data_IF_170731792374
#
_entry.id   IF_170731792374
#
_cell.length_a   1.000
_cell.length_b   1.000
_cell.length_c   1.000
_cell.angle_alpha   90.00
_cell.angle_beta   90.00
_cell.angle_gamma   90.00
#
_symmetry.space_group_name_H-M   'P 1'
#
loop_
_entity.id
_entity.type
_entity.pdbx_description
1 polymer ?
#
# COMPACT_ATOMS: atom_id res chain seq x y z
N UNK A 1 5.84 -4.56 -11.74
CA UNK A 1 4.40 -3.74 -10.60
C UNK A 1 3.91 -2.63 -11.62
N UNK A 2 2.97 -2.77 -11.56
CA UNK A 2 2.20 -1.15 -11.70
C UNK A 2 2.05 -0.39 -10.32
N UNK A 3 1.88 1.10 -10.90
CA UNK A 3 1.66 2.13 -9.77
C UNK A 3 0.39 1.92 -9.14
N UNK A 4 -0.87 1.35 -9.61
CA UNK A 4 -1.86 1.19 -9.03
C UNK A 4 -1.71 0.18 -8.03
N UNK A 5 -0.74 -0.76 -7.70
CA UNK A 5 -0.55 -1.86 -7.26
C UNK A 5 0.60 -1.64 -6.18
N UNK A 6 1.37 -0.56 -6.14
CA UNK A 6 2.01 0.15 -5.40
C UNK A 6 1.51 0.74 -4.31
N UNK A 7 0.13 1.48 -5.05
CA UNK A 7 -0.46 2.32 -4.13
C UNK A 7 -1.38 1.70 -3.30
N UNK A 8 -2.26 0.52 -3.51
CA UNK A 8 -2.69 -0.21 -3.25
C UNK A 8 -1.88 -1.10 -1.82
N UNK A 9 -0.62 -1.80 -2.07
CA UNK A 9 0.17 -2.08 -1.51
C UNK A 9 0.34 -0.68 0.31
N UNK A 10 1.03 0.17 -0.20
CA UNK A 10 1.54 1.13 0.45
C UNK A 10 0.20 1.56 1.35
N UNK A 11 -1.17 2.03 1.02
CA UNK A 11 -2.32 1.83 1.86
C UNK A 11 -2.58 1.28 2.42
N UNK A 12 -2.35 -0.25 1.99
CA UNK A 12 -2.79 -1.35 3.25
C UNK A 12 -1.54 -1.72 4.16
N UNK A 13 -0.20 -1.68 4.30
CA UNK A 13 0.70 -1.29 5.21
C UNK A 13 0.38 -0.27 5.89
N UNK A 14 0.05 0.94 5.30
CA UNK A 14 -0.54 2.46 6.47
C UNK A 14 -1.63 2.09 7.12
N UNK A 15 -2.37 1.35 6.78
CA UNK A 15 -3.81 1.12 7.51
C UNK A 15 -4.15 0.12 8.10
N UNK A 16 -2.56 -0.99 8.34
CA UNK A 16 -3.17 -2.25 8.81
C UNK A 16 -2.82 -1.87 10.64
N UNK A 17 -2.28 -1.07 11.03
CA UNK A 17 -2.00 -0.63 12.76
C UNK A 17 -3.77 -0.36 12.59
N UNK A 18 -4.04 0.64 12.47
CA UNK A 18 -5.47 1.32 12.49
C UNK A 18 -6.54 -0.39 11.97
N UNK A 19 -6.51 -1.60 11.39
CA UNK A 19 -7.50 -2.75 11.09
C UNK A 19 -6.87 -3.32 12.19
N UNK A 20 -5.68 -3.69 12.43
CA UNK A 20 -5.29 -4.35 13.71
C UNK A 20 -5.15 -3.87 15.21
N UNK A 21 -6.59 -2.53 15.25
CA UNK A 21 -7.24 -1.95 16.78
C UNK A 21 -6.02 -2.05 17.31
N UNK A 22 -4.64 -1.16 17.06
CA UNK A 22 -3.50 -0.96 17.94
C UNK A 22 -3.14 0.52 17.87
N UNK A 23 -3.93 1.54 17.17
CA UNK A 23 -3.69 2.90 17.09
C UNK A 23 -5.41 3.53 16.45
N UNK A 24 -5.98 4.26 16.79
CA UNK A 24 -6.96 5.16 16.10
C UNK A 24 -6.74 6.13 14.80
N UNK A 25 -5.58 6.35 14.52
CA UNK A 25 -5.59 6.80 13.34
C UNK A 25 -4.06 5.78 12.95
N UNK A 26 -3.63 5.92 11.90
CA UNK A 26 -2.22 5.38 10.67
C UNK A 26 -1.38 6.58 11.35
N UNK A 27 -1.13 7.57 11.31
CA UNK A 27 -0.21 8.44 11.98
C UNK A 27 0.07 8.25 13.09
N UNK A 28 -0.95 7.86 14.47
CA UNK A 28 -0.29 7.36 15.79
C UNK A 28 0.85 6.17 15.93
N UNK A 29 0.73 5.50 14.71
CA UNK A 29 1.74 3.87 14.60
C UNK A 29 3.36 5.05 14.53
N UNK A 30 3.54 4.83 15.32
CA UNK A 30 5.55 4.93 15.55
C UNK A 30 6.59 4.79 14.59
N UNK A 31 5.92 2.91 14.75
CA UNK A 31 6.80 2.15 13.38
C UNK A 31 6.45 2.29 12.04
N UNK A 32 5.56 3.34 11.91
CA UNK A 32 5.33 3.33 10.32
C UNK A 32 5.77 4.88 9.67
N UNK A 33 6.11 5.15 8.47
CA UNK A 33 6.27 6.60 7.94
C UNK A 33 5.56 6.74 7.56
N UNK A 34 4.39 6.77 7.86
CA UNK A 34 2.82 7.21 7.56
C UNK A 34 3.07 8.93 7.98
N UNK A 35 3.51 9.26 9.79
CA UNK A 35 3.66 10.51 9.87
C UNK A 35 4.13 11.48 8.98
N UNK A 36 5.63 11.04 8.58
CA UNK A 36 6.60 11.48 7.62
C UNK A 36 6.16 12.14 6.18
N UNK A 37 5.26 11.23 5.63
CA UNK A 37 4.44 11.29 4.48
C UNK A 37 3.30 12.38 4.81
N UNK A 38 2.51 11.95 5.81
CA UNK A 38 1.20 13.65 5.88
C UNK A 38 1.89 14.86 6.48
N UNK A 39 3.01 14.81 7.25
CA UNK A 39 3.79 16.20 7.55
C UNK A 39 4.23 16.82 6.21
N UNK A 40 4.91 16.17 4.93
CA UNK A 40 5.82 16.12 4.07
C UNK A 40 7.30 15.99 4.07
N UNK A 41 7.58 15.45 5.67
CA UNK A 41 8.87 15.94 6.28
C UNK A 41 9.57 14.81 5.96
N UNK A 42 10.76 14.49 5.53
CA UNK A 42 12.26 13.79 5.85
C UNK A 42 11.97 13.88 7.33
N UNK A 43 12.86 12.16 8.20
CA UNK A 43 12.88 12.11 8.96
C UNK A 43 14.28 11.28 9.57
N UNK A 44 14.85 10.85 10.06
CA UNK A 44 16.11 9.96 10.26
C UNK A 44 16.53 8.53 9.36
N UNK A 45 14.64 8.55 8.97
CA UNK A 45 14.99 7.35 8.41
C UNK A 45 14.18 7.10 7.34
N UNK A 46 13.53 7.92 6.93
CA UNK A 46 12.50 8.22 5.63
C UNK A 46 12.68 9.10 4.93
N UNK A 47 12.81 9.27 3.46
CA UNK A 47 12.65 10.15 2.46
C UNK A 47 11.48 10.25 1.38
N UNK A 48 10.46 11.16 1.80
CA UNK A 48 9.26 11.46 1.72
C UNK A 48 8.71 11.84 0.37
N UNK A 49 10.01 12.19 -0.50
CA UNK A 49 9.92 12.73 -1.81
C UNK A 49 9.68 11.59 -2.73
N UNK A 50 10.46 10.14 -3.04
CA UNK A 50 10.00 9.70 -3.82
C UNK A 50 8.24 8.88 -3.53
N UNK A 51 7.93 8.94 -2.91
CA UNK A 51 6.32 8.70 -3.09
C UNK A 51 5.49 9.97 -3.16
N UNK A 52 5.66 11.01 -2.37
CA UNK A 52 4.95 11.98 -2.53
C UNK A 52 4.79 12.74 -4.20
N UNK A 53 5.82 12.54 -5.08
CA UNK A 53 6.50 12.87 -6.34
C UNK A 53 5.26 12.21 -7.14
N UNK A 54 4.86 10.97 -6.62
CA UNK A 54 4.35 9.70 -7.29
C UNK A 54 2.61 9.72 -7.24
N UNK A 55 2.21 9.92 -5.42
CA UNK A 55 0.89 10.14 -5.20
C UNK A 55 0.31 11.42 -5.20
N UNK A 56 1.03 12.19 -5.21
CA UNK A 56 0.50 13.75 -5.29
C UNK A 56 0.68 13.59 -3.43
N UNK A 57 -0.81 13.70 -3.38
CA UNK A 57 -1.45 14.20 -2.15
C UNK A 57 -1.72 12.40 -1.05
N UNK A 58 -0.56 11.93 -0.44
CA UNK A 58 -0.75 11.12 0.59
C UNK A 58 -1.73 10.84 1.53
N UNK A 59 -2.39 11.82 1.70
CA UNK A 59 -3.69 11.73 2.73
C UNK A 59 -4.59 11.29 2.06
N UNK A 60 -4.87 11.85 0.41
CA UNK A 60 -6.41 11.27 -0.43
C UNK A 60 -5.83 9.97 -0.87
N UNK A 61 -4.41 9.54 -0.52
CA UNK A 61 -4.15 7.87 -0.74
C UNK A 61 -4.87 7.30 0.40
N UNK A 62 -4.31 7.91 1.91
CA UNK A 62 -5.37 7.17 2.63
C UNK A 62 -7.01 6.89 3.00
N UNK A 63 -7.54 8.42 2.07
CA UNK A 63 -8.96 8.43 2.38
C UNK A 63 -10.15 7.05 1.42
N UNK A 64 -10.67 6.10 2.15
CA UNK A 64 -11.58 4.77 1.72
C UNK A 64 -12.48 5.34 1.16
N UNK A 65 -12.59 4.89 0.12
CA UNK A 65 -13.65 4.72 -1.11
C UNK A 65 -14.18 2.86 -0.75
N UNK A 66 -15.55 2.96 -1.14
CA UNK A 66 -16.07 1.28 -0.85
C UNK A 66 -15.42 0.23 -1.56
N UNK A 67 -14.92 0.85 -3.09
CA UNK A 67 -14.25 -0.04 -3.85
C UNK A 67 -12.83 -0.48 -3.59
N UNK A 68 -11.95 -0.40 -2.51
CA UNK A 68 -11.05 -0.53 -2.21
C UNK A 68 -11.18 -1.86 -1.38
N UNK A 69 -12.25 -2.48 -0.49
CA UNK A 69 -12.11 -3.09 -0.03
C UNK A 69 -12.04 -4.64 -0.76
N UNK A 70 -12.28 -4.36 -1.94
CA UNK A 70 -11.98 -5.60 -3.18
C UNK A 70 -10.45 -5.68 -3.35
N UNK A 71 -10.19 -4.87 -3.40
CA UNK A 71 -8.36 -4.60 -4.04
C UNK A 71 -7.55 -5.29 -2.45
N UNK A 72 -7.95 -4.96 -1.35
CA UNK A 72 -7.46 -5.94 -0.27
C UNK A 72 -7.52 -7.07 -0.11
N UNK A 73 -8.12 -7.93 -0.91
CA UNK A 73 -8.50 -9.53 -1.07
C UNK A 73 -7.78 -9.87 -1.57
N UNK A 74 -7.03 -9.21 -3.32
CA UNK A 74 -6.01 -9.79 -4.01
C UNK A 74 -4.56 -9.91 -2.80
N UNK A 75 -4.28 -8.66 -2.74
CA UNK A 75 -3.27 -8.67 -1.67
C UNK A 75 -2.60 -9.67 -0.52
N UNK A 76 -3.80 -9.87 0.16
CA UNK A 76 -3.87 -10.94 1.47
C UNK A 76 -3.81 -11.92 1.17
N UNK A 77 -4.06 -12.70 -0.56
CA UNK A 77 -4.61 -13.94 -0.93
C UNK A 77 -2.59 -13.92 -1.59
N UNK A 78 -1.74 -13.24 -1.56
CA UNK A 78 -0.51 -13.59 -2.08
C UNK A 78 0.29 -13.10 -0.59
N UNK A 79 0.12 -12.98 0.21
CA UNK A 79 0.93 -12.98 1.72
C UNK A 79 0.64 -14.08 1.86
N UNK A 80 -0.67 -15.06 1.97
CA UNK A 80 -0.34 -16.60 2.19
C UNK A 80 0.34 -17.53 1.52
N UNK A 81 0.57 -17.68 0.24
CA UNK A 81 0.74 -18.16 -0.59
C UNK A 81 2.42 -18.36 -0.78
N UNK A 82 3.10 -17.20 -0.23
CA UNK A 82 4.34 -16.90 -0.71
C UNK A 82 4.85 -16.64 -2.21
N UNK A 83 3.57 -16.65 -3.13
CA UNK A 83 3.74 -16.13 -4.50
C UNK A 83 3.22 -14.74 -4.78
N UNK A 84 4.52 -13.84 -5.67
CA UNK A 84 4.15 -12.55 -5.94
C UNK A 84 3.27 -12.84 -7.17
N UNK A 85 1.78 -11.47 -6.90
CA UNK A 85 0.94 -11.71 -7.65
C UNK A 85 1.04 -11.35 -9.35
N UNK A 86 2.31 -10.89 -9.78
CA UNK A 86 2.65 -10.85 -11.32
C UNK A 86 3.07 -12.23 -11.80
N UNK A 87 3.03 -13.51 -10.75
CA UNK A 87 3.03 -14.29 -11.56
C UNK A 87 1.84 -15.20 -12.11
N UNK A 88 0.28 -14.49 -12.73
CA UNK A 88 -0.36 -15.10 -12.88
C UNK A 88 -1.33 -14.81 -14.32
N UNK A 89 -0.43 -13.74 -15.01
CA UNK A 89 -0.90 -13.90 -16.79
C UNK A 89 0.84 -14.58 -17.23
N UNK A 90 0.72 -16.02 -17.73
CA UNK A 90 1.70 -16.71 -18.78
C UNK A 90 0.72 -17.76 -19.01
N UNK A 91 -0.31 -17.65 -19.92
CA UNK A 91 -1.55 -18.77 -20.24
C UNK A 91 -2.37 -18.84 -21.82
N UNK A 92 -1.29 -18.37 -22.19
CA UNK A 92 -1.83 -18.82 -24.08
C UNK A 92 -0.99 -18.53 -24.64
N UNK A 93 0.33 -19.07 -25.29
CA UNK A 93 -0.11 -19.59 -26.63
C UNK A 93 0.57 -20.75 -27.26
N UNK A 94 -0.37 -21.50 -27.49
CA UNK A 94 -0.51 -22.33 -28.17
C UNK A 94 0.78 -23.27 -28.74
N UNK A 95 1.26 -24.37 -28.78
CA UNK A 95 1.64 -25.23 -29.72
C UNK A 95 1.10 -25.33 -30.92
N UNK A 96 1.52 -25.30 -31.50
CA UNK A 96 0.90 -25.69 -33.26
C UNK A 96 2.09 -25.85 -34.38
#
# INVERSE_FOLDING_TARGET
MDEAHLFHAARYVSLNPVRAWLVSQAQDWQWSSVAAHLSGRDDKLVKVSPILERCGDFAALLDISTEDVTAFKGLRQSETTGRPHWATNNGQRTMD
#
